data_IF_872555575494
#
_entry.id   IF_872555575494
#
_cell.length_a   1.000
_cell.length_b   1.000
_cell.length_c   1.000
_cell.angle_alpha   90.00
_cell.angle_beta   90.00
_cell.angle_gamma   90.00
#
_symmetry.space_group_name_H-M   'P 1'
#
loop_
_entity.id
_entity.type
_entity.pdbx_description
1 polymer ?
#
# COMPACT_ATOMS: atom_id res chain seq x y z
N UNK A 1 12.20 -10.71 -20.23
CA UNK A 1 12.22 -12.67 -20.45
C UNK A 1 12.01 -12.86 -21.90
N UNK A 2 12.97 -12.96 -23.24
CA UNK A 2 13.08 -12.85 -24.43
C UNK A 2 12.73 -14.27 -24.57
N UNK A 3 10.96 -14.57 -25.25
CA UNK A 3 11.02 -15.75 -26.10
C UNK A 3 10.05 -17.00 -25.37
N UNK A 4 9.49 -16.56 -24.00
CA UNK A 4 9.29 -17.12 -23.03
C UNK A 4 7.94 -16.98 -22.63
N UNK A 5 6.93 -17.95 -22.55
CA UNK A 5 5.70 -17.71 -22.40
C UNK A 5 4.93 -17.43 -20.83
N UNK A 6 5.85 -17.45 -19.93
CA UNK A 6 5.60 -17.25 -18.50
C UNK A 6 7.30 -17.45 -17.49
N UNK A 7 7.29 -16.87 -16.77
CA UNK A 7 8.00 -16.65 -15.76
C UNK A 7 7.17 -17.59 -14.24
N UNK A 8 8.09 -18.35 -13.87
CA UNK A 8 7.36 -19.39 -12.45
C UNK A 8 9.14 -19.55 -12.07
N UNK A 9 8.55 -18.68 -10.50
CA UNK A 9 9.60 -18.55 -8.96
C UNK A 9 9.41 -19.39 -8.74
N UNK A 10 10.07 -20.53 -8.45
CA UNK A 10 10.08 -21.16 -7.23
C UNK A 10 10.32 -20.58 -6.01
N UNK A 11 10.29 -21.72 -4.74
CA UNK A 11 10.62 -21.16 -3.42
C UNK A 11 11.87 -20.91 -3.11
N UNK A 12 12.06 -19.47 -2.44
CA UNK A 12 13.68 -19.03 -2.11
C UNK A 12 13.58 -17.64 -2.20
N UNK A 13 14.81 -16.98 -1.70
CA UNK A 13 15.38 -15.58 -2.14
C UNK A 13 16.14 -14.26 -2.85
N UNK A 14 15.72 -14.22 -3.51
CA UNK A 14 16.38 -13.62 -4.94
C UNK A 14 17.06 -12.05 -4.77
N UNK A 15 18.30 -11.73 -4.92
CA UNK A 15 18.75 -10.23 -5.42
C UNK A 15 19.09 -10.24 -6.67
N UNK A 16 18.54 -9.19 -6.94
CA UNK A 16 18.23 -8.55 -7.82
C UNK A 16 18.97 -7.20 -8.16
N UNK A 17 20.39 -7.14 -9.28
CA UNK A 17 20.96 -6.08 -9.58
C UNK A 17 20.64 -5.44 -10.24
N UNK A 18 19.39 -6.12 -11.03
CA UNK A 18 18.72 -5.54 -12.11
C UNK A 18 16.90 -5.71 -12.67
N UNK A 19 16.75 -4.82 -12.56
CA UNK A 19 15.00 -4.37 -12.59
C UNK A 19 14.44 -6.00 -13.71
N UNK A 20 13.70 -6.36 -13.01
CA UNK A 20 12.56 -8.00 -14.02
C UNK A 20 11.82 -6.78 -15.08
N UNK A 21 11.74 -7.05 -15.78
CA UNK A 21 10.42 -6.31 -17.00
C UNK A 21 10.14 -7.12 -17.94
N UNK A 22 8.35 -6.82 -17.68
CA UNK A 22 7.71 -7.69 -17.97
C UNK A 22 6.76 -6.97 -19.28
N UNK A 23 7.25 -6.90 -20.08
CA UNK A 23 6.62 -6.16 -21.29
C UNK A 23 5.83 -7.03 -22.73
N UNK A 24 5.86 -8.40 -22.35
CA UNK A 24 5.10 -9.26 -23.73
C UNK A 24 3.39 -9.45 -22.90
N UNK A 25 2.43 -8.42 -23.65
CA UNK A 25 1.24 -8.99 -23.53
C UNK A 25 0.60 -9.91 -23.23
N UNK A 26 -0.47 -10.65 -22.26
CA UNK A 26 -0.71 -11.66 -21.40
C UNK A 26 0.17 -12.35 -20.69
N UNK A 27 1.73 -11.63 -20.52
CA UNK A 27 2.62 -12.53 -20.18
C UNK A 27 2.66 -12.92 -18.40
N UNK A 28 2.80 -14.18 -18.18
CA UNK A 28 2.18 -14.60 -16.99
C UNK A 28 3.59 -14.86 -15.57
N UNK A 29 3.53 -14.31 -14.24
CA UNK A 29 4.88 -14.61 -13.48
C UNK A 29 3.78 -15.06 -12.25
N UNK A 30 4.32 -16.21 -12.18
CA UNK A 30 3.68 -16.88 -11.12
C UNK A 30 5.23 -17.34 -10.25
N UNK A 31 5.19 -16.85 -8.90
CA UNK A 31 5.88 -17.45 -7.61
C UNK A 31 4.98 -19.03 -6.70
N UNK A 32 5.77 -19.85 -6.33
CA UNK A 32 4.91 -20.74 -4.93
C UNK A 32 6.27 -20.78 -4.12
N UNK A 33 4.68 -20.71 -2.89
CA UNK A 33 6.30 -20.75 -1.94
C UNK A 33 6.54 -19.31 -1.48
N UNK A 34 5.69 -18.06 -1.93
CA UNK A 34 6.53 -16.69 -1.97
C UNK A 34 7.69 -16.72 -1.65
N UNK A 35 8.25 -16.84 -2.77
CA UNK A 35 9.47 -16.59 -3.19
C UNK A 35 9.73 -14.51 -3.58
N UNK A 36 11.02 -14.46 -2.49
CA UNK A 36 10.93 -13.17 -2.06
C UNK A 36 11.91 -12.31 -2.86
N UNK A 37 11.91 -11.34 -3.74
CA UNK A 37 12.28 -10.49 -4.60
C UNK A 37 13.02 -9.21 -3.91
N UNK A 38 14.55 -9.11 -4.07
CA UNK A 38 15.21 -8.20 -3.37
C UNK A 38 16.19 -7.14 -4.23
N UNK A 39 15.68 -6.02 -4.75
CA UNK A 39 16.65 -4.93 -5.47
C UNK A 39 17.78 -4.69 -4.31
N UNK A 40 18.44 -5.01 -5.17
CA UNK A 40 20.40 -4.65 -4.35
C UNK A 40 20.85 -3.23 -4.71
N UNK A 41 19.79 -2.77 -5.27
CA UNK A 41 20.32 -1.08 -5.71
C UNK A 41 18.94 -0.04 -5.62
N UNK A 42 18.72 0.60 -6.81
CA UNK A 42 18.06 2.31 -6.54
C UNK A 42 16.86 1.39 -7.53
N UNK A 43 16.82 0.31 -8.40
CA UNK A 43 15.57 0.33 -9.21
C UNK A 43 14.44 -0.68 -8.91
N UNK A 44 13.99 -0.64 -9.35
CA UNK A 44 12.61 -1.61 -9.11
C UNK A 44 13.13 -3.34 -9.01
N UNK A 45 12.20 -3.62 -8.19
CA UNK A 45 12.19 -5.57 -8.90
C UNK A 45 11.78 -5.90 -9.63
N UNK A 46 10.84 -5.14 -9.77
CA UNK A 46 9.47 -5.51 -11.54
C UNK A 46 9.11 -4.20 -11.85
N UNK A 47 9.38 -4.14 -13.12
CA UNK A 47 8.79 -3.29 -13.74
C UNK A 47 7.36 -3.93 -14.69
N UNK A 48 6.32 -3.67 -14.77
CA UNK A 48 5.10 -4.38 -15.33
C UNK A 48 4.67 -3.30 -16.75
N UNK A 49 5.09 -3.07 -17.97
CA UNK A 49 4.81 -2.19 -19.30
C UNK A 49 3.59 -3.12 -20.12
N UNK A 50 3.30 -4.54 -20.10
CA UNK A 50 3.23 -5.49 -20.67
C UNK A 50 1.26 -4.85 -20.33
N UNK A 51 0.27 -5.02 -21.48
CA UNK A 51 -0.94 -5.36 -21.42
C UNK A 51 -1.20 -6.15 -20.74
N UNK A 52 -2.14 -6.66 -19.82
CA UNK A 52 -2.79 -7.27 -19.72
C UNK A 52 -2.35 -8.76 -19.05
N UNK A 53 -1.09 -8.50 -18.13
CA UNK A 53 -0.11 -9.57 -17.81
C UNK A 53 -0.61 -9.59 -16.54
N UNK A 54 -0.37 -11.11 -15.91
CA UNK A 54 -0.80 -11.92 -14.45
C UNK A 54 0.57 -11.69 -13.72
N UNK A 55 0.75 -11.22 -12.43
CA UNK A 55 1.64 -11.20 -11.94
C UNK A 55 0.66 -11.57 -10.49
N UNK A 56 1.41 -13.20 -9.86
CA UNK A 56 0.82 -13.44 -8.64
C UNK A 56 1.97 -14.28 -7.89
N UNK A 57 1.68 -14.29 -6.15
CA UNK A 57 2.17 -15.18 -5.60
C UNK A 57 3.54 -14.84 -5.39
N UNK A 58 4.16 -13.57 -5.22
CA UNK A 58 5.95 -12.58 -4.65
C UNK A 58 5.49 -12.22 -3.19
N UNK A 59 6.95 -12.31 -2.77
CA UNK A 59 7.02 -11.35 -1.33
C UNK A 59 8.41 -10.41 -2.47
N UNK A 60 8.18 -8.94 -2.22
CA UNK A 60 9.27 -7.97 -2.35
C UNK A 60 9.76 -7.33 -1.17
N UNK A 61 11.04 -7.47 -1.08
CA UNK A 61 11.76 -7.44 0.22
C UNK A 61 12.72 -6.28 -0.37
N UNK A 62 12.28 -4.82 1.08
CA UNK A 62 13.55 -3.65 0.26
C UNK A 62 15.21 -4.24 0.71
N UNK A 63 15.62 -3.81 -0.12
CA UNK A 63 17.31 -4.59 0.24
C UNK A 63 18.61 -3.49 -0.16
N UNK A 64 18.03 -2.07 -0.15
CA UNK A 64 18.91 -1.02 -0.25
C UNK A 64 18.88 -0.49 1.30
N UNK A 65 20.10 -0.49 1.82
CA UNK A 65 20.34 0.27 2.93
C UNK A 65 20.17 2.07 2.78
N UNK A 66 19.30 2.29 4.02
CA UNK A 66 18.46 3.58 4.22
C UNK A 66 19.04 4.92 3.51
N UNK A 67 20.76 4.75 3.85
CA UNK A 67 22.06 5.84 3.69
C UNK A 67 22.16 5.92 2.25
N UNK A 68 21.81 4.77 1.40
CA UNK A 68 22.01 4.92 -0.46
C UNK A 68 21.45 5.83 -1.24
N UNK A 69 20.07 6.51 -0.76
CA UNK A 69 19.38 7.34 -1.01
C UNK A 69 18.05 6.71 -1.48
N UNK A 70 17.29 7.69 -2.34
CA UNK A 70 15.79 7.25 -2.87
C UNK A 70 15.89 6.24 -3.42
N UNK A 71 14.60 5.10 -3.78
CA UNK A 71 15.03 4.37 -5.08
C UNK A 71 13.11 4.53 -5.40
N UNK A 72 13.27 3.67 -6.45
CA UNK A 72 12.13 3.31 -7.21
C UNK A 72 11.09 2.47 -6.40
N UNK A 73 9.83 2.57 -7.11
CA UNK A 73 8.96 1.35 -5.68
C UNK A 73 9.77 0.08 -6.20
N UNK A 74 9.02 -0.91 -5.24
CA UNK A 74 9.70 -2.22 -5.54
C UNK A 74 8.95 -2.85 -6.35
N UNK A 75 7.43 -2.52 -6.29
CA UNK A 75 7.34 -2.65 -7.36
C UNK A 75 6.35 -1.39 -8.51
N UNK A 76 6.46 -1.62 -10.29
CA UNK A 76 6.12 -0.43 -10.93
C UNK A 76 4.99 -0.81 -11.56
N UNK A 77 4.41 -0.84 -11.99
CA UNK A 77 3.16 -1.21 -12.96
C UNK A 77 2.68 -0.02 -13.84
N UNK A 78 3.01 0.01 -15.05
CA UNK A 78 2.50 0.82 -15.66
C UNK A 78 1.90 0.84 -16.91
N UNK A 79 1.66 -0.99 -17.57
CA UNK A 79 0.87 -1.40 -18.60
C UNK A 79 -0.30 -1.08 -18.18
N UNK A 80 -1.59 -0.74 -19.63
CA UNK A 80 -2.89 -1.42 -18.73
C UNK A 80 -3.32 -2.45 -19.08
N UNK A 81 -4.38 -2.74 -18.17
CA UNK A 81 -4.94 -4.37 -17.77
C UNK A 81 -4.28 -4.73 -17.24
N UNK A 82 -4.74 -6.32 -16.63
CA UNK A 82 -3.94 -7.34 -15.85
C UNK A 82 -4.34 -7.71 -14.96
N UNK A 83 -3.57 -8.14 -13.38
CA UNK A 83 -3.88 -8.16 -12.62
C UNK A 83 -2.42 -8.89 -11.56
N UNK A 84 -2.57 -8.36 -10.48
CA UNK A 84 -1.68 -8.92 -8.85
C UNK A 84 -2.55 -9.41 -8.61
N UNK A 85 -1.91 -10.73 -7.88
CA UNK A 85 -2.94 -11.26 -6.94
C UNK A 85 -1.90 -12.08 -6.03
N UNK A 86 -2.10 -11.52 -4.79
CA UNK A 86 -1.21 -12.35 -3.30
C UNK A 86 0.07 -11.93 -3.81
N UNK A 87 0.10 -10.33 -3.76
CA UNK A 87 1.32 -9.89 -4.01
C UNK A 87 1.31 -9.07 -2.52
N UNK A 88 2.55 -9.69 -1.55
CA UNK A 88 3.09 -9.10 -0.30
C UNK A 88 4.61 -8.33 -0.26
N UNK A 89 4.73 -7.25 0.68
CA UNK A 89 5.86 -6.25 0.54
C UNK A 89 6.28 -6.24 1.84
N UNK A 90 7.86 -6.21 2.16
CA UNK A 90 8.23 -5.89 3.35
C UNK A 90 9.00 -5.00 3.81
N UNK A 91 9.01 -4.14 4.61
CA UNK A 91 10.73 -2.80 4.87
C UNK A 91 10.63 -2.91 5.84
N UNK A 92 11.77 -3.61 6.83
CA UNK A 92 12.16 -3.60 7.89
C UNK A 92 13.70 -4.41 8.00
N UNK A 93 13.80 -4.06 8.98
CA UNK A 93 15.51 -5.17 9.45
C UNK A 93 14.77 -6.26 9.97
N UNK A 94 15.59 -7.44 9.39
CA UNK A 94 15.71 -8.81 9.35
C UNK A 94 16.51 -9.56 10.10
N UNK A 95 16.97 -10.45 10.65
CA UNK A 95 18.79 -11.22 10.97
C UNK A 95 18.52 -12.04 10.56
N UNK A 96 18.84 -12.22 9.14
CA UNK A 96 19.11 -13.25 8.12
C UNK A 96 20.12 -12.83 6.78
N UNK A 97 21.27 -13.25 6.80
CA UNK A 97 21.83 -13.11 5.65
C UNK A 97 22.29 -13.40 4.55
N UNK A 98 22.52 -13.18 3.49
CA UNK A 98 22.42 -13.68 1.86
C UNK A 98 23.64 -13.05 0.98
N UNK A 99 24.49 -13.33 0.10
CA UNK A 99 25.43 -13.19 -0.54
C UNK A 99 25.27 -11.48 -1.34
N UNK A 100 24.23 -11.45 -0.94
CA UNK A 100 22.99 -9.89 -1.38
C UNK A 100 22.69 -8.96 -0.31
N UNK A 101 22.52 -9.35 0.92
CA UNK A 101 21.91 -8.47 1.84
C UNK A 101 22.13 -9.01 3.23
N UNK A 102 22.63 -7.83 4.20
CA UNK A 102 23.38 -7.88 5.19
C UNK A 102 22.12 -8.51 6.36
N UNK A 103 22.85 -8.96 7.19
CA UNK A 103 21.92 -9.80 8.27
C UNK A 103 21.66 -8.00 9.19
N UNK A 104 20.33 -7.91 9.27
CA UNK A 104 19.90 -6.42 10.50
C UNK A 104 20.33 -5.24 9.32
N UNK A 105 20.15 -5.21 7.65
CA UNK A 105 20.40 -4.53 7.29
C UNK A 105 19.04 -3.49 7.46
N UNK A 106 19.28 -2.05 7.86
CA UNK A 106 18.08 -1.02 7.72
C UNK A 106 17.78 -0.30 6.37
N UNK A 107 16.43 -0.75 5.81
CA UNK A 107 16.36 -0.73 4.20
C UNK A 107 15.68 0.54 4.04
N UNK A 108 15.47 1.13 3.09
CA UNK A 108 14.68 2.07 2.24
C UNK A 108 13.79 1.41 1.03
N UNK A 109 12.64 2.10 1.20
CA UNK A 109 11.73 1.91 0.35
C UNK A 109 10.82 2.51 0.25
N UNK A 110 11.16 4.41 -1.06
CA UNK A 110 10.40 5.41 -1.32
C UNK A 110 8.76 4.79 -1.24
N UNK A 111 8.17 4.11 -2.49
CA UNK A 111 7.15 3.33 -2.27
C UNK A 111 7.05 1.66 -2.64
N UNK A 112 6.16 1.00 -1.73
CA UNK A 112 6.51 -0.36 -1.77
C UNK A 112 5.64 -0.75 -3.34
N UNK A 113 4.60 -0.48 -3.76
CA UNK A 113 3.71 -0.79 -4.55
C UNK A 113 3.18 0.53 -5.36
N UNK A 114 3.70 0.61 -6.87
CA UNK A 114 2.90 1.34 -8.01
C UNK A 114 2.08 1.25 -9.08
N UNK A 115 1.02 1.68 -9.02
CA UNK A 115 0.09 1.36 -10.56
C UNK A 115 -0.10 2.52 -11.04
N UNK A 116 0.79 2.51 -12.11
CA UNK A 116 0.36 3.98 -13.36
C UNK A 116 -0.42 3.26 -14.38
N UNK A 117 -0.93 2.13 -14.68
CA UNK A 117 -1.90 1.48 -15.59
C UNK A 117 -3.15 1.66 -15.35
N UNK A 118 -3.61 1.91 -15.97
CA UNK A 118 -5.06 1.60 -16.21
C UNK A 118 -5.46 -0.02 -15.94
N UNK A 119 -7.28 0.12 -15.41
CA UNK A 119 -8.01 -1.32 -15.77
C UNK A 119 -7.28 -2.50 -15.20
N UNK A 120 -5.99 -2.46 -14.15
CA UNK A 120 -5.40 -3.49 -13.54
C UNK A 120 -6.28 -3.84 -12.01
N UNK A 121 -6.64 -4.63 -11.81
CA UNK A 121 -7.40 -5.64 -10.56
C UNK A 121 -5.78 -5.90 -9.82
N UNK A 122 -6.34 -5.78 -8.69
CA UNK A 122 -5.16 -6.02 -7.60
C UNK A 122 -6.14 -6.73 -6.41
N UNK A 123 -5.45 -8.01 -5.84
CA UNK A 123 -6.37 -8.76 -5.29
C UNK A 123 -5.41 -9.66 -4.17
N UNK A 124 -5.92 -9.27 -2.79
CA UNK A 124 -5.04 -9.59 -1.51
C UNK A 124 -3.76 -9.49 -1.71
N UNK A 125 -3.54 -8.16 -1.13
CA UNK A 125 -2.14 -7.66 -1.00
C UNK A 125 -2.07 -7.29 0.37
N UNK A 126 -0.58 -7.25 0.75
CA UNK A 126 -0.39 -6.43 1.99
C UNK A 126 1.03 -5.47 1.64
N UNK A 127 1.00 -4.90 1.97
CA UNK A 127 1.93 -3.64 2.08
C UNK A 127 2.72 -3.31 3.30
N UNK A 128 3.56 -4.29 3.70
CA UNK A 128 3.91 -3.69 5.25
C UNK A 128 5.37 -3.26 5.33
N UNK A 129 5.20 -1.65 6.27
CA UNK A 129 6.33 -1.47 6.78
C UNK A 129 6.52 -2.10 8.47
N UNK A 130 7.55 -2.89 8.27
CA UNK A 130 7.74 -3.92 9.78
C UNK A 130 7.11 -2.67 10.74
N UNK A 131 6.49 -3.08 11.75
CA UNK A 131 6.47 -2.35 13.72
C UNK A 131 6.97 -3.40 13.91
N UNK A 132 7.69 -4.25 13.72
CA UNK A 132 8.50 -5.34 14.83
C UNK A 132 9.60 -5.81 13.57
N UNK A 133 10.72 -6.27 14.84
CA UNK A 133 11.93 -6.75 14.05
C UNK A 133 12.51 -7.48 14.82
N UNK A 134 13.35 -8.09 14.17
CA UNK A 134 14.53 -9.43 15.13
C UNK A 134 15.85 -9.10 15.41
N UNK A 135 15.94 -7.58 14.92
CA UNK A 135 17.21 -6.87 14.87
C UNK A 135 17.90 -5.92 16.20
N UNK A 136 16.87 -5.69 17.03
CA UNK A 136 16.75 -5.76 18.47
C UNK A 136 17.00 -4.03 18.36
N UNK A 137 16.56 -3.38 17.21
CA UNK A 137 16.64 -2.00 16.53
C UNK A 137 15.36 -1.55 17.09
N UNK A 138 14.48 -0.28 16.92
CA UNK A 138 13.28 0.01 16.47
C UNK A 138 13.02 -0.07 14.94
N UNK A 139 11.97 -1.28 14.72
CA UNK A 139 11.84 -1.60 13.32
C UNK A 139 11.50 0.13 12.31
N UNK A 140 11.25 1.10 12.77
CA UNK A 140 11.35 2.46 12.48
C UNK A 140 12.64 3.28 12.43
N UNK A 141 13.79 2.78 12.09
CA UNK A 141 14.84 2.94 11.58
C UNK A 141 14.99 2.97 10.33
N UNK A 142 14.03 1.87 9.60
CA UNK A 142 13.94 1.98 8.10
C UNK A 142 13.06 3.03 7.84
N UNK A 143 12.80 3.38 6.30
CA UNK A 143 12.08 3.77 5.92
C UNK A 143 11.12 3.49 4.67
N UNK A 144 9.96 3.71 4.62
CA UNK A 144 8.75 3.69 3.75
C UNK A 144 8.28 4.65 3.34
N UNK A 145 8.19 5.32 1.96
CA UNK A 145 7.06 6.34 2.02
C UNK A 145 5.81 6.03 1.99
N UNK A 146 5.19 5.58 0.86
CA UNK A 146 3.71 5.06 0.51
C UNK A 146 3.82 3.82 0.51
N UNK A 147 2.49 3.12 1.01
CA UNK A 147 2.49 1.34 0.93
C UNK A 147 2.07 0.81 -0.65
N UNK A 148 1.15 1.69 -1.15
CA UNK A 148 0.40 2.14 -2.13
C UNK A 148 -0.33 3.15 -3.06
N UNK A 149 0.76 3.18 -4.25
CA UNK A 149 0.64 4.69 -4.66
C UNK A 149 -0.19 4.37 -6.27
N UNK A 150 -1.22 5.24 -6.69
CA UNK A 150 -1.92 4.83 -7.54
C UNK A 150 -2.49 5.65 -8.25
N UNK A 151 -1.75 5.96 -9.72
CA UNK A 151 -2.25 7.32 -10.57
C UNK A 151 -2.91 6.68 -12.10
N UNK A 152 -2.88 5.44 -11.78
CA UNK A 152 -3.86 5.02 -13.78
C UNK A 152 -5.19 5.08 -12.81
N UNK A 153 -6.14 4.76 -14.46
CA UNK A 153 -7.60 5.03 -13.84
C UNK A 153 -8.53 3.43 -13.99
N UNK A 154 -9.60 3.64 -13.33
CA UNK A 154 -10.13 2.03 -13.47
C UNK A 154 -9.25 0.83 -12.52
N UNK A 155 -8.59 0.87 -11.90
CA UNK A 155 -8.03 0.32 -10.65
C UNK A 155 -9.00 -0.21 -10.19
N UNK A 156 -8.93 -1.88 -9.54
CA UNK A 156 -9.79 -2.77 -9.18
C UNK A 156 -9.04 -2.80 -8.22
N UNK A 157 -9.41 -3.00 -6.20
CA UNK A 157 -8.72 -3.56 -5.30
C UNK A 157 -9.50 -4.18 -4.74
N UNK A 158 -8.82 -5.68 -4.24
CA UNK A 158 -9.96 -6.60 -3.72
C UNK A 158 -8.61 -7.18 -2.27
N UNK A 159 -9.69 -6.40 -1.50
CA UNK A 159 -8.63 -7.19 0.15
C UNK A 159 -7.36 -6.66 0.66
N UNK A 160 -6.99 -4.97 0.72
CA UNK A 160 -5.90 -4.22 0.59
C UNK A 160 -5.72 -4.33 2.31
N UNK A 161 -4.30 -4.52 2.62
CA UNK A 161 -3.68 -4.37 3.70
C UNK A 161 -2.51 -2.94 3.60
N UNK A 162 -2.66 -2.34 4.24
CA UNK A 162 -1.62 -1.32 4.07
C UNK A 162 -0.91 -0.91 4.95
N UNK A 163 0.07 -0.74 6.11
CA UNK A 163 0.84 -0.46 7.45
C UNK A 163 2.13 0.23 7.48
N UNK A 164 1.76 1.49 8.37
CA UNK A 164 2.84 1.83 9.36
C UNK A 164 3.84 2.50 8.54
N UNK A 165 3.18 3.09 7.05
CA UNK A 165 4.72 4.24 6.29
C UNK A 165 4.36 5.32 6.70
N UNK A 166 5.75 5.96 6.29
CA UNK A 166 5.73 7.12 7.29
C UNK A 166 5.18 8.14 6.04
N UNK A 167 4.44 8.38 4.59
CA UNK A 167 3.46 9.26 4.49
C UNK A 167 1.92 8.43 4.42
N UNK A 168 1.30 9.00 3.63
CA UNK A 168 0.40 8.52 3.10
C UNK A 168 0.01 7.23 2.97
N UNK A 169 -0.85 5.78 3.59
CA UNK A 169 -0.83 4.43 3.46
C UNK A 169 -0.88 4.46 2.06
N UNK A 170 -1.99 4.92 1.31
CA UNK A 170 -2.60 5.10 0.44
C UNK A 170 -2.78 6.32 -0.06
N UNK A 171 -1.74 6.28 -1.23
CA UNK A 171 -2.16 7.76 -2.11
C UNK A 171 -2.90 7.34 -3.61
N UNK A 172 -4.17 8.02 -3.77
CA UNK A 172 -4.69 8.07 -5.28
C UNK A 172 -5.21 8.95 -6.00
N UNK A 173 -4.58 8.67 -7.49
CA UNK A 173 -4.68 9.85 -8.27
C UNK A 173 -5.63 9.40 -9.30
N UNK A 174 -5.25 7.68 -9.75
CA UNK A 174 -6.68 8.10 -10.94
C UNK A 174 -8.16 7.93 -10.57
N UNK A 175 -8.56 8.14 -12.06
CA UNK A 175 -10.30 8.08 -11.75
C UNK A 175 -10.72 6.74 -11.91
N UNK A 176 -12.05 6.69 -11.43
CA UNK A 176 -12.70 5.73 -11.30
C UNK A 176 -12.26 4.36 -10.53
N UNK A 177 -11.39 4.62 -9.60
CA UNK A 177 -10.93 3.88 -8.62
C UNK A 177 -11.66 2.87 -7.76
N UNK A 178 -11.78 1.87 -7.26
CA UNK A 178 -12.31 0.64 -6.79
C UNK A 178 -12.06 -0.16 -5.92
N UNK A 179 -12.21 0.15 -4.59
CA UNK A 179 -11.45 -0.60 -3.39
C UNK A 179 -12.48 -1.41 -2.25
N UNK A 180 -12.52 -2.98 -2.74
CA UNK A 180 -13.30 -3.47 -1.77
C UNK A 180 -12.31 -4.35 -0.22
N UNK A 181 -12.67 -3.68 0.85
CA UNK A 181 -11.95 -3.82 1.97
C UNK A 181 -10.65 -3.31 1.69
N UNK A 182 -10.53 -2.01 2.86
CA UNK A 182 -9.22 -2.02 3.30
C UNK A 182 -8.66 -1.86 4.74
N UNK A 183 -7.87 -2.46 4.86
CA UNK A 183 -7.40 -2.29 6.13
C UNK A 183 -5.91 -1.50 6.44
N UNK A 184 -5.71 -0.91 7.33
CA UNK A 184 -4.10 -0.33 7.35
C UNK A 184 -4.47 -0.19 9.21
N UNK A 185 -2.70 0.12 9.85
CA UNK A 185 -2.25 0.90 11.21
C UNK A 185 -1.62 1.53 10.38
N UNK A 186 -1.65 2.66 11.61
CA UNK A 186 -0.98 4.10 11.08
C UNK A 186 0.51 3.91 12.25
N UNK A 187 1.83 4.45 11.34
CA UNK A 187 3.16 3.92 12.13
C UNK A 187 2.82 3.92 13.91
N UNK A 188 3.43 3.17 14.76
CA UNK A 188 3.38 3.41 15.63
C UNK A 188 4.63 3.86 16.63
N UNK A 189 5.27 4.32 15.88
CA UNK A 189 6.36 4.69 16.38
C UNK A 189 7.15 6.49 15.78
N UNK A 190 6.20 6.70 14.84
CA UNK A 190 6.03 8.33 14.31
C UNK A 190 5.29 9.03 14.91
N UNK A 191 5.52 9.50 16.16
CA UNK A 191 5.37 10.45 16.57
C UNK A 191 4.38 12.25 16.11
N UNK A 192 5.12 12.01 15.09
CA UNK A 192 4.94 13.53 14.13
C UNK A 192 4.21 12.42 12.66
N UNK A 193 3.53 11.55 12.81
CA UNK A 193 3.11 11.16 11.41
C UNK A 193 2.24 12.17 10.82
N UNK A 194 2.17 13.14 9.68
CA UNK A 194 1.53 14.07 9.52
C UNK A 194 0.66 13.19 8.18
N UNK A 195 0.66 12.02 7.60
CA UNK A 195 -0.41 11.17 6.46
C UNK A 195 -1.91 11.10 7.29
N UNK A 196 -2.08 10.41 5.91
CA UNK A 196 -3.92 9.24 6.40
C UNK A 196 -3.50 8.03 6.35
N UNK A 197 -4.50 7.26 6.63
CA UNK A 197 -4.54 5.78 5.92
C UNK A 197 -4.79 5.58 4.80
N UNK A 198 -5.88 6.84 3.72
CA UNK A 198 -6.39 6.19 3.45
C UNK A 198 -6.48 8.04 2.24
N UNK A 199 -5.97 8.34 1.53
CA UNK A 199 -5.86 9.53 0.58
C UNK A 199 -6.15 9.29 -1.10
N UNK A 200 -7.50 9.92 -1.07
CA UNK A 200 -7.61 10.16 -2.41
C UNK A 200 -8.32 11.39 -2.80
N UNK A 201 -7.26 11.61 -3.89
CA UNK A 201 -6.85 13.35 -4.08
C UNK A 201 -8.14 14.14 -4.72
N UNK A 202 -8.09 15.44 -4.14
CA UNK A 202 -9.24 16.60 -4.56
C UNK A 202 -9.42 16.41 -6.36
N UNK A 203 -8.83 16.39 -6.79
CA UNK A 203 -8.55 16.57 -8.35
C UNK A 203 -10.22 15.38 -8.94
N UNK A 204 -9.81 14.00 -8.65
CA UNK A 204 -10.35 12.86 -8.74
C UNK A 204 -11.73 12.90 -8.94
N UNK A 205 -12.78 12.97 -9.98
CA UNK A 205 -13.72 12.92 -9.83
C UNK A 205 -15.18 11.61 -9.81
N UNK A 206 -14.20 10.83 -10.16
CA UNK A 206 -15.13 9.50 -9.36
C UNK A 206 -14.21 8.52 -8.56
N UNK A 207 -14.49 8.05 -7.10
CA UNK A 207 -14.16 6.90 -6.47
C UNK A 207 -14.80 5.99 -5.84
N UNK A 208 -14.91 4.64 -5.36
CA UNK A 208 -15.74 4.35 -5.00
C UNK A 208 -14.53 3.61 -3.68
N UNK A 209 -15.32 3.15 -2.45
CA UNK A 209 -14.44 2.46 -1.49
C UNK A 209 -15.50 1.81 -0.66
N UNK A 210 -15.45 0.52 -0.20
CA UNK A 210 -16.60 0.07 0.49
C UNK A 210 -15.37 -0.91 1.56
N UNK A 211 -15.71 -0.45 3.10
CA UNK A 211 -15.17 -0.98 4.30
C UNK A 211 -13.60 -0.89 4.45
N UNK A 212 -13.52 0.29 4.87
CA UNK A 212 -12.23 0.85 4.84
C UNK A 212 -11.72 1.16 6.35
N UNK A 213 -11.11 0.68 7.18
CA UNK A 213 -10.52 0.65 8.17
C UNK A 213 -9.35 1.40 8.35
N UNK A 214 -8.94 2.58 9.47
CA UNK A 214 -7.74 2.77 9.77
C UNK A 214 -7.79 2.88 11.34
N UNK A 215 -6.50 2.45 11.39
CA UNK A 215 -6.11 1.98 13.10
C UNK A 215 -5.20 2.51 13.43
N UNK A 216 -5.06 2.73 15.07
CA UNK A 216 -4.19 3.56 15.72
C UNK A 216 -3.75 2.61 16.96
N UNK A 217 -2.80 2.06 17.01
CA UNK A 217 -1.83 1.66 18.06
C UNK A 217 -1.29 2.40 19.08
N UNK A 218 -1.26 2.65 20.25
CA UNK A 218 -0.73 3.24 21.22
C UNK A 218 -1.08 4.68 21.34
N UNK A 219 -0.25 5.98 21.56
CA UNK A 219 -0.65 7.48 21.47
C UNK A 219 -0.63 8.54 20.28
N UNK A 220 -0.47 7.74 19.29
CA UNK A 220 -0.59 8.64 17.76
C UNK A 220 -1.50 9.34 17.67
N UNK A 221 -2.47 10.70 17.69
CA UNK A 221 -2.97 11.76 16.99
C UNK A 221 -2.83 12.29 16.17
N UNK A 222 -3.99 11.65 15.25
CA UNK A 222 -4.35 12.16 13.53
C UNK A 222 -5.26 13.34 13.64
N UNK A 223 -5.10 14.28 12.73
CA UNK A 223 -6.78 15.54 12.74
C UNK A 223 -7.91 13.87 11.97
N UNK A 224 -7.48 12.94 10.87
CA UNK A 224 -7.78 12.53 10.30
C UNK A 224 -7.95 11.27 9.93
N UNK A 225 -8.19 9.88 9.76
CA UNK A 225 -8.11 8.59 9.03
C UNK A 225 -7.76 8.44 7.59
N UNK A 226 -9.25 9.18 7.06
CA UNK A 226 -9.02 8.88 5.78
C UNK A 226 -9.42 10.71 5.34
N UNK A 227 -8.88 10.36 3.75
CA UNK A 227 -8.94 12.50 2.99
C UNK A 227 -9.32 11.70 2.09
N UNK A 228 -10.80 12.26 1.36
CA UNK A 228 -11.06 12.17 0.07
C UNK A 228 -11.81 13.13 -0.66
N UNK A 229 -12.02 13.40 -2.24
CA UNK A 229 -12.76 14.59 -2.35
C UNK A 229 -14.12 14.47 -2.07
N UNK A 230 -15.05 14.85 -3.03
CA UNK A 230 -16.35 15.26 -1.92
C UNK A 230 -16.75 14.28 -3.06
N UNK A 231 -16.80 13.91 -4.21
CA UNK A 231 -16.97 13.10 -5.05
C UNK A 231 -16.37 11.98 -5.25
N UNK A 232 -16.16 11.31 -4.31
CA UNK A 232 -15.80 10.25 -3.73
C UNK A 232 -17.18 9.59 -3.31
N UNK A 233 -17.27 8.13 -3.52
CA UNK A 233 -18.79 7.38 -2.63
C UNK A 233 -17.98 6.58 -2.04
N UNK A 234 -18.31 6.65 -0.36
CA UNK A 234 -17.29 5.72 0.85
C UNK A 234 -18.38 5.00 1.30
N UNK A 235 -18.10 3.64 2.19
CA UNK A 235 -19.28 2.72 2.44
C UNK A 235 -18.68 1.91 3.64
N UNK A 236 -19.65 2.23 4.85
CA UNK A 236 -18.58 1.70 5.71
C UNK A 236 -17.36 1.79 6.08
N UNK A 237 -17.36 3.33 6.50
CA UNK A 237 -15.78 3.52 7.16
C UNK A 237 -15.74 3.51 8.48
N UNK A 238 -14.80 2.86 8.99
CA UNK A 238 -14.09 3.26 10.72
C UNK A 238 -12.67 3.79 10.82
N UNK A 239 -13.10 4.08 11.93
CA UNK A 239 -11.72 4.27 12.58
C UNK A 239 -11.72 3.69 14.03
N UNK A 240 -10.09 3.33 14.67
CA UNK A 240 -10.62 2.49 15.74
C UNK A 240 -8.91 2.66 16.28
N UNK A 241 -8.94 3.44 17.35
CA UNK A 241 -8.15 3.57 18.54
C UNK A 241 -7.64 2.30 19.28
N UNK A 242 -6.85 0.97 18.77
CA UNK A 242 -6.84 -0.29 19.70
C UNK A 242 -6.88 -0.22 21.38
N UNK A 243 -5.75 0.55 21.56
CA UNK A 243 -5.27 0.65 22.85
C UNK A 243 -5.36 1.68 23.61
N UNK A 244 -5.95 3.03 23.07
CA UNK A 244 -6.35 4.22 23.24
C UNK A 244 -7.80 4.49 23.53
N UNK A 245 -7.98 5.69 23.01
CA UNK A 245 -9.58 6.18 22.78
C UNK A 245 -9.70 7.20 21.62
N UNK A 246 -11.31 7.37 21.42
CA UNK A 246 -11.79 8.03 19.70
C UNK A 246 -11.10 9.33 19.78
N UNK A 247 -11.05 10.00 20.88
CA UNK A 247 -10.08 11.22 20.57
C UNK A 247 -8.75 11.51 19.56
N UNK A 248 -8.50 10.25 19.72
CA UNK A 248 -6.97 10.35 19.11
C UNK A 248 -7.09 10.39 17.41
N UNK A 249 -8.22 10.18 16.76
CA UNK A 249 -9.03 10.35 15.46
C UNK A 249 -9.73 11.54 15.75
N UNK A 250 -8.93 13.14 15.12
CA UNK A 250 -10.20 14.38 15.26
C UNK A 250 -11.27 14.24 14.71
N UNK A 251 -10.91 12.89 13.58
CA UNK A 251 -12.63 12.54 12.50
C UNK A 251 -12.05 11.61 11.93
N UNK A 252 -13.01 10.10 11.86
CA UNK A 252 -12.78 9.01 10.63
C UNK A 252 -12.71 9.36 9.79
N UNK A 253 -12.70 10.68 8.74
CA UNK A 253 -13.01 10.89 7.53
C UNK A 253 -13.56 12.31 6.92
N UNK A 254 -12.75 12.77 6.29
CA UNK A 254 -12.87 14.20 5.93
C UNK A 254 -13.13 14.18 4.26
N UNK A 255 -13.82 15.06 3.79
CA UNK A 255 -14.09 15.72 2.07
C UNK A 255 -13.51 16.59 1.79
N UNK A 256 -12.56 17.32 2.28
CA UNK A 256 -11.84 18.42 1.73
C UNK A 256 -10.40 18.24 2.23
N UNK A 257 -9.91 19.29 1.59
CA UNK A 257 -8.11 19.64 1.66
C UNK A 257 -8.51 20.52 3.31
N UNK A 258 -7.63 20.12 4.79
CA UNK A 258 -8.12 20.54 6.14
C UNK A 258 -9.06 20.23 6.90
N UNK A 259 -9.76 20.85 7.82
CA UNK A 259 -11.08 20.20 8.84
C UNK A 259 -12.30 20.93 8.25
N UNK A 260 -12.20 21.44 7.03
CA UNK A 260 -13.56 21.49 6.13
C UNK A 260 -14.23 20.21 5.68
N UNK A 261 -15.23 20.45 6.42
CA UNK A 261 -16.25 18.72 5.92
C UNK A 261 -15.81 17.76 6.21
N UNK A 262 -15.50 17.49 7.29
CA UNK A 262 -15.11 16.41 8.23
C UNK A 262 -16.07 15.37 9.21
N UNK A 263 -16.18 14.03 9.58
CA UNK A 263 -16.92 13.34 9.54
C UNK A 263 -16.24 12.53 11.02
N UNK A 264 -16.59 12.84 12.35
CA UNK A 264 -16.50 12.29 13.69
C UNK A 264 -17.04 10.68 13.42
N UNK A 265 -18.13 10.28 13.06
CA UNK A 265 -18.34 9.20 13.22
C UNK A 265 -20.16 9.40 13.46
N UNK A 266 -21.48 8.73 12.45
CA UNK A 266 -22.41 8.63 13.02
C UNK A 266 -22.48 7.90 13.84
N UNK A 267 -21.80 6.66 14.51
CA UNK A 267 -21.84 5.80 15.72
C UNK A 267 -20.10 5.70 16.05
N UNK A 268 -20.64 5.66 17.73
CA UNK A 268 -18.69 5.75 18.24
C UNK A 268 -19.26 4.43 19.41
N UNK A 269 -18.91 3.51 19.37
CA UNK A 269 -18.43 2.08 20.39
C UNK A 269 -17.57 2.07 20.91
N UNK A 270 -16.87 2.48 22.15
CA UNK A 270 -16.02 2.60 22.87
C UNK A 270 -14.91 3.59 22.05
N UNK A 271 -13.66 2.96 21.30
CA UNK A 271 -12.88 3.06 21.23
C UNK A 271 -13.01 3.06 19.48
N UNK A 272 -13.77 3.12 18.65
CA UNK A 272 -14.21 2.77 17.30
C UNK A 272 -15.39 3.68 17.01
N UNK A 273 -15.50 4.51 15.91
CA UNK A 273 -16.06 5.15 15.54
C UNK A 273 -16.45 4.50 14.23
N UNK A 274 -17.85 5.21 13.18
CA UNK A 274 -17.82 4.78 12.32
C UNK A 274 -18.65 5.84 11.33
N UNK A 275 -18.75 6.24 10.25
CA UNK A 275 -19.02 6.59 8.98
C UNK A 275 -19.98 5.38 8.17
N UNK A 276 -21.30 5.25 8.32
CA UNK A 276 -22.02 4.63 7.49
C UNK A 276 -21.68 4.97 5.66
N UNK A 277 -21.94 6.25 5.34
CA UNK A 277 -22.05 6.54 4.09
C UNK A 277 -21.91 8.04 3.84
N UNK A 278 -21.07 8.31 2.65
CA UNK A 278 -20.91 9.19 2.26
C UNK A 278 -20.38 9.54 0.30
N UNK A 279 -21.49 10.28 -0.09
CA UNK A 279 -21.52 10.84 -1.81
C UNK A 279 -22.51 10.16 -1.94
N UNK A 280 -22.72 9.95 -3.51
CA UNK A 280 -24.02 9.98 -3.92
C UNK A 280 -24.11 8.32 -4.07
N UNK A 281 -24.85 7.77 -3.67
CA UNK A 281 -25.38 6.20 -4.21
C UNK A 281 -25.41 5.90 -5.16
N UNK A 282 -24.71 5.49 -5.98
CA UNK A 282 -24.52 4.86 -7.56
C UNK A 282 -24.87 3.33 -7.13
N UNK A 283 -26.45 3.29 -7.03
CA UNK A 283 -27.18 2.20 -6.96
C UNK A 283 -26.68 1.00 -8.55
N UNK A 284 -25.37 0.63 -7.91
CA UNK A 284 -25.07 -0.72 -8.94
C UNK A 284 -26.11 -1.51 -8.92
N UNK A 285 -27.21 -1.98 -9.82
CA UNK A 285 -28.21 -2.65 -10.18
C UNK A 285 -27.63 -3.65 -11.60
#
# INVERSE_FOLDING_TARGET
IRGKKALLFTPGTYGLSEVITIDQTGFVVLGIGFPTLIPTGTNSALLITAEGAHVAGLLLEAGLSKDAGETRPLLRWSGPKGSLSDIFARVGSFSYETDFKASCLVPRADVHVQIDGSEVTVDNTWFWHADHDDCGGKSDDAFSGHGFLVTGSDVRVYGLKVEHTMKDLVSWQGERGEVYLFQSELPYHDSNFTGVGYHVFPEVKQHTAMGVGVYIVGSLTVSTGVRVPPTASMTNVFAWCITGNETQFGSVMCTSEGSDHCYKGDQCLGNVCYVGHVGETSVVV
#
